data_IF_178634381916
#
_entry.id   IF_178634381916
#
_cell.length_a   1.000
_cell.length_b   1.000
_cell.length_c   1.000
_cell.angle_alpha   90.00
_cell.angle_beta   90.00
_cell.angle_gamma   90.00
#
_symmetry.space_group_name_H-M   'P 1'
#
loop_
_entity.id
_entity.type
_entity.pdbx_description
1 polymer ?
#
# COMPACT_ATOMS: atom_id res chain seq x y z
N UNK A 1 -15.87 14.06 12.08
CA UNK A 1 -14.85 13.58 13.16
C UNK A 1 -13.58 14.46 12.39
N UNK A 2 -12.15 13.47 12.73
CA UNK A 2 -11.12 13.21 12.38
C UNK A 2 -10.33 12.11 12.14
N UNK A 3 -9.43 12.23 11.60
CA UNK A 3 -8.81 10.45 10.94
C UNK A 3 -7.70 10.43 11.76
N UNK A 4 -7.42 11.14 12.64
CA UNK A 4 -6.32 11.04 13.50
C UNK A 4 -4.93 11.43 13.51
N UNK A 5 -4.24 11.62 11.89
CA UNK A 5 -3.07 11.72 11.42
C UNK A 5 -3.28 13.00 10.55
N UNK A 6 -2.56 14.01 10.22
CA UNK A 6 -2.60 14.84 9.12
C UNK A 6 -0.98 15.08 8.31
N UNK A 7 -1.06 15.94 7.49
CA UNK A 7 0.44 16.42 7.03
C UNK A 7 0.66 17.58 6.85
N UNK A 8 1.67 17.99 7.35
CA UNK A 8 2.24 19.41 7.56
C UNK A 8 3.59 19.62 7.21
N UNK A 9 4.09 20.70 6.40
CA UNK A 9 4.96 21.26 6.25
C UNK A 9 5.62 21.93 7.45
N UNK A 10 7.05 21.35 7.75
CA UNK A 10 7.53 22.15 8.98
C UNK A 10 9.04 22.39 8.14
N UNK A 11 10.02 23.37 8.87
CA UNK A 11 11.45 24.06 8.75
C UNK A 11 12.01 23.72 9.48
N UNK A 12 13.09 22.16 9.09
CA UNK A 12 14.09 21.91 9.84
C UNK A 12 15.21 22.54 9.37
N UNK A 13 16.26 22.38 10.30
CA UNK A 13 17.36 23.08 10.73
C UNK A 13 18.32 22.14 9.05
N UNK A 14 19.12 22.75 7.98
CA UNK A 14 19.61 22.04 7.39
C UNK A 14 21.00 21.67 7.86
N UNK A 15 21.33 20.31 7.58
CA UNK A 15 22.39 19.61 8.15
C UNK A 15 23.46 19.54 6.97
N UNK A 16 23.76 19.88 5.73
CA UNK A 16 24.23 20.19 4.87
C UNK A 16 25.13 21.72 4.65
N UNK A 17 24.33 22.33 5.07
CA UNK A 17 24.46 23.87 5.32
C UNK A 17 24.67 24.51 6.77
N UNK A 18 24.91 24.14 7.61
CA UNK A 18 25.50 24.64 8.62
C UNK A 18 26.26 25.90 8.97
N UNK A 19 26.16 26.24 7.76
CA UNK A 19 27.34 28.16 7.57
C UNK A 19 26.18 29.10 7.89
N UNK A 20 25.05 28.94 7.19
CA UNK A 20 24.23 29.88 6.92
C UNK A 20 23.03 29.66 7.53
N UNK A 21 22.71 29.24 8.37
CA UNK A 21 21.60 28.61 9.41
C UNK A 21 20.10 28.49 8.63
N UNK A 22 20.84 27.96 7.86
CA UNK A 22 19.48 27.44 6.38
C UNK A 22 18.32 26.17 7.30
N UNK A 23 17.36 27.01 6.66
CA UNK A 23 16.37 25.68 7.18
C UNK A 23 15.47 24.94 5.77
N UNK A 24 15.61 23.82 5.75
CA UNK A 24 14.87 22.87 4.60
C UNK A 24 12.96 23.13 4.66
N UNK A 25 12.21 22.95 3.98
CA UNK A 25 11.17 22.91 4.25
C UNK A 25 10.60 21.32 3.73
N UNK A 26 10.66 20.68 5.41
CA UNK A 26 9.84 19.09 4.51
C UNK A 26 8.84 19.19 5.16
N UNK A 27 7.93 18.21 4.18
CA UNK A 27 6.38 17.69 4.44
C UNK A 27 6.35 16.49 5.06
N UNK A 28 5.85 16.64 6.47
CA UNK A 28 5.64 15.74 7.33
C UNK A 28 4.26 15.09 7.61
N UNK A 29 4.33 13.84 7.85
CA UNK A 29 2.73 13.03 8.66
C UNK A 29 3.17 13.00 10.19
N UNK A 30 1.92 13.32 10.88
CA UNK A 30 1.59 13.32 12.19
C UNK A 30 0.73 12.43 12.31
N UNK A 31 0.74 10.93 13.29
CA UNK A 31 -0.41 10.58 13.74
C UNK A 31 -0.18 10.84 15.58
N UNK A 32 -1.54 11.27 15.80
CA UNK A 32 -1.74 11.09 17.50
C UNK A 32 -2.09 9.58 17.85
N UNK A 33 -2.59 9.33 18.39
CA UNK A 33 -2.69 7.72 19.34
C UNK A 33 -3.67 8.33 20.60
N UNK A 34 -4.93 8.31 20.38
CA UNK A 34 -5.60 7.94 21.54
C UNK A 34 -5.87 6.85 22.19
N UNK A 35 -5.53 5.50 21.95
CA UNK A 35 -5.64 4.74 22.38
C UNK A 35 -4.97 4.11 23.64
N UNK A 36 -3.58 5.20 24.00
CA UNK A 36 -2.63 5.45 24.56
C UNK A 36 -2.39 6.16 25.59
N UNK A 37 -1.37 6.15 26.48
CA UNK A 37 -0.87 7.41 27.41
C UNK A 37 0.27 7.65 27.58
N UNK A 38 1.10 8.46 27.39
CA UNK A 38 2.58 8.15 28.75
C UNK A 38 2.41 8.43 30.38
N UNK A 39 3.40 8.18 30.83
CA UNK A 39 3.21 8.33 32.28
C UNK A 39 2.88 9.54 32.75
N UNK A 40 3.05 10.39 32.14
CA UNK A 40 2.10 12.14 32.59
C UNK A 40 1.48 11.90 32.07
N UNK A 41 0.53 11.41 31.30
CA UNK A 41 -1.33 11.55 30.66
C UNK A 41 -1.78 11.72 29.77
N UNK A 42 -0.30 12.04 28.62
CA UNK A 42 -0.43 12.28 27.54
C UNK A 42 -0.78 11.23 26.37
N UNK A 43 -1.40 11.76 24.98
CA UNK A 43 -1.28 11.03 24.19
C UNK A 43 -0.24 11.05 23.26
N UNK A 44 0.36 10.36 22.43
CA UNK A 44 1.72 10.20 21.86
C UNK A 44 1.87 10.66 20.43
N UNK A 45 2.50 11.84 20.05
CA UNK A 45 2.66 12.04 18.73
C UNK A 45 3.63 11.44 17.66
N UNK A 46 3.07 10.64 17.01
CA UNK A 46 4.06 9.88 15.68
C UNK A 46 4.51 11.10 14.82
N UNK A 47 5.75 10.87 14.27
CA UNK A 47 6.27 11.76 13.18
C UNK A 47 6.71 10.57 11.80
N UNK A 48 5.94 11.04 11.00
CA UNK A 48 6.70 10.20 9.40
C UNK A 48 7.07 11.17 8.53
N UNK A 49 8.96 11.36 8.19
CA UNK A 49 9.05 11.98 7.54
C UNK A 49 8.87 11.34 6.03
N UNK A 50 9.32 12.08 4.78
CA UNK A 50 9.51 11.73 3.16
C UNK A 50 10.43 10.01 3.16
N UNK A 51 11.38 10.16 3.33
CA UNK A 51 12.16 8.67 4.15
C UNK A 51 11.50 7.76 4.71
N UNK A 52 10.29 8.00 5.04
CA UNK A 52 9.45 6.54 5.64
C UNK A 52 8.45 6.41 4.35
N UNK A 53 8.57 7.24 3.50
CA UNK A 53 7.69 6.31 2.37
C UNK A 53 6.38 6.10 2.54
N UNK A 54 5.59 6.96 2.91
CA UNK A 54 3.86 7.61 2.88
C UNK A 54 3.58 8.34 1.89
N UNK A 55 3.13 7.74 0.67
CA UNK A 55 2.82 8.41 -0.87
C UNK A 55 1.02 8.51 -0.26
N UNK A 56 0.27 9.35 -0.07
CA UNK A 56 -1.11 9.51 -0.16
C UNK A 56 -1.57 9.13 -1.72
N UNK A 57 -1.22 9.68 -2.42
CA UNK A 57 -2.15 10.10 -3.90
C UNK A 57 -1.99 8.48 -4.51
N UNK A 58 -0.22 7.68 -4.35
CA UNK A 58 -0.19 6.32 -4.62
C UNK A 58 -0.98 5.26 -4.23
N UNK A 59 -1.60 5.46 -2.83
CA UNK A 59 -2.27 4.98 -2.15
C UNK A 59 -3.60 5.27 -2.12
N UNK A 60 -4.13 6.21 -2.05
CA UNK A 60 -5.82 6.63 -2.74
C UNK A 60 -5.90 5.26 -4.34
N UNK A 61 -5.01 5.54 -4.97
CA UNK A 61 -5.18 5.15 -6.24
C UNK A 61 -5.18 3.45 -6.19
N UNK A 62 -5.29 3.18 -4.94
CA UNK A 62 -5.35 1.61 -4.95
C UNK A 62 -7.04 0.65 -4.30
N UNK A 63 -7.16 2.00 -4.09
CA UNK A 63 -8.93 1.25 -3.50
C UNK A 63 -9.93 1.60 -4.35
N UNK A 64 -11.27 0.93 -4.74
CA UNK A 64 -12.13 1.44 -5.69
C UNK A 64 -13.21 2.44 -5.33
N UNK A 65 -13.08 3.81 -5.17
CA UNK A 65 -13.57 4.28 -4.54
C UNK A 65 -14.18 5.58 -5.61
N UNK A 66 -15.49 5.28 -6.00
CA UNK A 66 -16.28 5.94 -7.16
C UNK A 66 -16.24 7.14 -7.19
N UNK A 67 -16.19 7.82 -6.35
CA UNK A 67 -15.85 9.62 -6.17
C UNK A 67 -14.85 10.17 -6.68
N UNK A 68 -13.76 9.06 -6.91
CA UNK A 68 -12.33 9.25 -7.41
C UNK A 68 -12.01 9.24 -9.22
N UNK A 69 -13.16 8.44 -9.54
CA UNK A 69 -12.97 8.56 -11.34
C UNK A 69 -13.54 10.27 -11.66
N UNK A 70 -13.35 11.25 -10.86
CA UNK A 70 -13.64 12.36 -10.83
C UNK A 70 -12.61 13.44 -10.01
N UNK A 71 -11.51 13.89 -11.17
CA UNK A 71 -10.62 14.75 -11.18
C UNK A 71 -10.98 15.58 -9.90
N UNK A 72 -11.29 16.11 -9.80
CA UNK A 72 -11.73 17.40 -8.86
C UNK A 72 -11.74 16.59 -7.36
N UNK A 73 -12.99 16.11 -7.41
CA UNK A 73 -13.25 14.98 -6.20
C UNK A 73 -12.08 14.17 -5.59
N UNK A 74 -11.58 13.89 -6.52
CA UNK A 74 -10.05 13.01 -6.20
C UNK A 74 -9.29 13.99 -5.53
N UNK A 75 -8.46 15.13 -6.10
CA UNK A 75 -7.77 16.25 -5.45
C UNK A 75 -8.54 16.85 -4.07
N UNK A 76 -9.83 16.99 -3.87
CA UNK A 76 -10.62 17.60 -2.77
C UNK A 76 -10.68 16.42 -1.75
N UNK A 77 -10.61 15.65 -2.00
CA UNK A 77 -10.30 14.03 -1.19
C UNK A 77 -9.03 13.90 -0.41
N UNK A 78 -7.95 13.69 -1.52
CA UNK A 78 -7.10 14.00 -0.71
C UNK A 78 -6.17 15.05 -0.23
N UNK A 79 -6.67 16.51 -0.17
CA UNK A 79 -6.68 17.47 0.54
C UNK A 79 -6.94 17.18 1.67
N UNK A 80 -8.07 16.91 1.99
CA UNK A 80 -9.35 16.39 2.69
C UNK A 80 -8.60 15.81 4.00
N UNK A 81 -8.06 14.63 3.19
CA UNK A 81 -7.34 13.33 3.59
C UNK A 81 -5.90 13.64 4.20
N UNK A 82 -5.38 14.45 4.04
CA UNK A 82 -3.85 15.06 4.16
C UNK A 82 -3.93 16.32 5.36
N UNK A 83 -5.22 16.84 5.30
CA UNK A 83 -6.02 17.50 6.64
C UNK A 83 -6.35 16.85 7.78
N UNK A 84 -6.38 16.04 7.00
CA UNK A 84 -6.53 14.59 8.21
C UNK A 84 -7.91 15.00 8.73
N UNK A 85 -8.72 14.96 8.05
CA UNK A 85 -10.56 14.71 7.82
C UNK A 85 -10.73 13.02 7.75
N UNK A 86 -11.98 13.15 8.61
CA UNK A 86 -12.32 11.39 8.23
C UNK A 86 -13.92 11.99 7.25
N UNK A 87 -13.08 11.48 5.74
CA UNK A 87 -14.32 11.81 5.01
C UNK A 87 -15.19 10.46 4.52
N UNK A 88 -15.88 11.12 4.06
CA UNK A 88 -17.55 10.21 3.13
C UNK A 88 -16.89 9.94 1.56
N UNK A 89 -16.74 8.75 1.88
CA UNK A 89 -16.97 8.81 0.00
C UNK A 89 -17.92 7.04 -0.11
N UNK A 90 -17.86 7.05 -1.48
CA UNK A 90 -18.78 5.70 -1.78
C UNK A 90 -17.54 4.51 -2.51
N UNK A 91 -17.68 3.23 -2.04
CA UNK A 91 -17.33 2.02 -2.64
C UNK A 91 -18.14 0.89 -3.69
N UNK A 92 -17.46 0.65 -4.23
CA UNK A 92 -18.73 -0.44 -4.98
C UNK A 92 -18.05 -1.97 -4.33
N UNK A 93 -18.83 -2.81 -3.52
CA UNK A 93 -18.52 -3.72 -3.03
C UNK A 93 -19.96 -4.79 -3.35
N UNK A 94 -19.11 -6.18 -4.15
CA UNK A 94 -20.75 -7.11 -4.98
C UNK A 94 -21.45 -6.39 -5.62
N UNK A 95 -20.90 -5.51 -7.09
CA UNK A 95 -22.04 -4.79 -7.29
C UNK A 95 -22.63 -3.62 -6.86
N UNK A 96 -22.71 -3.45 -5.20
CA UNK A 96 -23.46 -2.48 -4.60
C UNK A 96 -22.94 -1.22 -4.29
N UNK A 97 -23.04 0.01 -4.54
CA UNK A 97 -22.86 1.13 -4.41
C UNK A 97 -22.81 1.13 -2.79
N UNK A 98 -21.96 1.26 -1.54
CA UNK A 98 -21.91 1.33 -0.50
C UNK A 98 -21.12 3.01 0.26
N UNK A 99 -21.68 3.46 1.20
CA UNK A 99 -20.85 4.34 1.53
C UNK A 99 -19.79 4.22 2.79
N UNK A 100 -19.00 4.63 2.99
CA UNK A 100 -18.13 4.46 3.30
C UNK A 100 -17.34 5.80 4.03
N UNK A 101 -16.71 5.44 5.46
CA UNK A 101 -16.10 6.73 6.41
C UNK A 101 -14.45 6.23 5.97
N UNK A 102 -13.92 7.06 5.34
CA UNK A 102 -12.29 6.87 5.14
C UNK A 102 -10.75 7.75 5.61
N UNK A 103 -10.01 7.48 6.19
CA UNK A 103 -8.61 8.26 6.88
C UNK A 103 -7.48 7.97 6.56
N UNK A 104 -6.40 9.06 6.24
CA UNK A 104 -5.38 8.09 6.02
C UNK A 104 -4.49 7.43 7.25
N UNK A 105 -3.95 6.52 7.12
CA UNK A 105 -2.84 6.03 7.78
C UNK A 105 -1.58 6.13 7.63
N UNK A 106 -0.74 6.82 8.04
CA UNK A 106 0.86 7.19 7.69
C UNK A 106 1.37 5.87 8.07
N UNK A 107 1.17 5.64 9.46
CA UNK A 107 2.10 4.35 10.29
C UNK A 107 1.91 3.18 9.48
N UNK A 108 0.56 2.84 8.89
CA UNK A 108 0.42 1.55 8.15
C UNK A 108 0.43 1.34 6.82
N UNK A 109 1.02 3.08 6.41
CA UNK A 109 1.19 3.31 5.25
C UNK A 109 -0.39 3.17 4.21
N UNK A 110 -1.55 3.13 4.85
CA UNK A 110 -2.45 2.87 4.04
C UNK A 110 -3.36 4.16 4.35
N UNK A 111 -5.07 3.40 3.82
CA UNK A 111 -6.53 4.33 3.97
C UNK A 111 -6.51 3.41 5.29
N UNK A 112 -7.45 3.75 6.32
CA UNK A 112 -8.15 3.23 7.30
C UNK A 112 -9.85 3.19 6.90
N UNK A 113 -10.51 2.52 6.71
CA UNK A 113 -11.88 2.87 5.79
C UNK A 113 -12.82 1.52 7.03
N UNK A 114 -14.14 2.10 6.99
CA UNK A 114 -14.89 2.05 7.48
C UNK A 114 -16.38 2.05 7.45
N UNK A 115 -17.06 1.15 7.73
CA UNK A 115 -18.80 1.06 7.62
C UNK A 115 -18.90 2.54 7.52
N UNK A 116 -20.58 2.52 7.38
CA UNK A 116 -21.49 3.44 7.99
C UNK A 116 -22.11 3.54 9.44
N UNK A 117 -21.47 2.00 10.38
CA UNK A 117 -21.62 1.99 11.57
C UNK A 117 -20.07 1.73 12.09
N UNK A 118 -19.31 2.64 11.41
CA UNK A 118 -18.22 3.10 12.32
C UNK A 118 -16.83 1.51 12.46
N UNK A 119 -17.53 0.51 11.98
CA UNK A 119 -16.97 -0.42 12.18
C UNK A 119 -15.67 -0.55 11.22
N UNK A 120 -14.32 -0.83 11.41
CA UNK A 120 -13.16 -1.21 10.32
C UNK A 120 -13.16 -1.90 9.35
N UNK A 121 -13.05 -1.78 7.91
CA UNK A 121 -13.28 -2.80 6.89
C UNK A 121 -11.65 -3.41 6.77
N UNK A 122 -12.02 -4.95 6.62
CA UNK A 122 -10.80 -6.04 6.60
C UNK A 122 -10.30 -5.75 5.09
N UNK A 123 -8.62 -5.87 4.76
CA UNK A 123 -8.65 -6.23 3.25
C UNK A 123 -9.17 -7.01 2.56
N UNK A 124 -9.72 -8.49 3.06
CA UNK A 124 -11.03 -9.16 2.75
C UNK A 124 -11.69 -8.62 1.84
N UNK A 125 -12.79 -7.88 2.36
CA UNK A 125 -13.53 -6.49 2.62
C UNK A 125 -13.67 -5.87 1.65
N UNK A 126 -12.35 -5.26 1.72
CA UNK A 126 -11.97 -3.83 1.23
C UNK A 126 -11.62 -4.65 -0.72
N UNK A 127 -11.02 -5.84 -0.71
CA UNK A 127 -10.32 -6.62 -2.15
C UNK A 127 -10.78 -7.98 -2.27
N UNK A 128 -12.11 -8.49 -2.10
CA UNK A 128 -12.15 -9.81 -2.03
C UNK A 128 -11.13 -10.36 -3.33
N UNK A 129 -11.76 -9.71 -5.11
CA UNK A 129 -10.75 -10.54 -6.19
C UNK A 129 -9.21 -10.90 -5.54
N UNK A 130 -8.33 -10.25 -4.55
CA UNK A 130 -6.96 -10.26 -4.19
C UNK A 130 -7.32 -11.26 -3.21
N UNK A 131 -7.91 -12.27 -2.90
CA UNK A 131 -7.68 -13.21 -2.05
C UNK A 131 -7.90 -14.70 -3.04
N UNK A 132 -8.35 -14.14 -4.32
CA UNK A 132 -8.76 -15.21 -5.17
C UNK A 132 -6.96 -15.57 -6.13
N UNK A 133 -6.55 -14.61 -6.17
CA UNK A 133 -4.71 -14.66 -7.02
C UNK A 133 -4.27 -15.14 -6.18
N UNK A 134 -4.14 -15.23 -4.84
CA UNK A 134 -3.64 -15.90 -3.77
C UNK A 134 -3.36 -17.90 -4.03
N UNK A 135 -4.72 -17.85 -4.26
CA UNK A 135 -5.09 -19.28 -4.67
C UNK A 135 -4.75 -20.21 -5.73
N UNK A 136 -4.80 -19.62 -6.69
CA UNK A 136 -4.27 -19.86 -8.12
C UNK A 136 -2.40 -19.28 -8.29
N UNK A 137 -2.09 -18.64 -7.63
CA UNK A 137 -0.27 -18.42 -7.68
C UNK A 137 -0.11 -19.62 -6.49
N UNK A 138 -0.71 -20.44 -5.97
CA UNK A 138 -0.31 -21.59 -4.97
C UNK A 138 -0.54 -22.91 -5.74
N UNK A 139 -1.34 -23.17 -6.37
CA UNK A 139 -2.33 -24.03 -7.19
C UNK A 139 -1.25 -24.25 -9.00
N UNK A 140 -0.60 -23.41 -9.43
CA UNK A 140 0.23 -23.07 -10.47
C UNK A 140 1.80 -23.98 -10.12
N UNK A 141 2.17 -23.59 -8.97
CA UNK A 141 3.32 -24.51 -8.74
C UNK A 141 3.11 -25.93 -8.87
N UNK A 142 2.24 -26.58 -9.03
CA UNK A 142 1.86 -28.26 -8.57
C UNK A 142 1.88 -28.83 -10.08
N UNK A 143 1.92 -28.43 -11.26
CA UNK A 143 2.30 -29.29 -12.46
C UNK A 143 3.32 -29.30 -12.97
N UNK A 144 4.48 -29.83 -13.48
CA UNK A 144 5.77 -29.72 -14.48
C UNK A 144 5.66 -31.08 -15.44
N UNK A 145 4.92 -30.81 -16.87
CA UNK A 145 5.19 -31.17 -17.97
C UNK A 145 6.64 -32.23 -18.19
N UNK A 146 7.27 -33.59 -18.59
CA UNK A 146 7.96 -34.15 -18.55
C UNK A 146 8.22 -33.82 -20.48
N UNK A 147 9.45 -33.29 -20.77
CA UNK A 147 10.20 -33.38 -22.20
C UNK A 147 9.15 -34.06 -23.32
N UNK A 148 9.78 -33.11 -24.16
CA UNK A 148 10.13 -33.67 -26.03
C UNK A 148 11.39 -33.92 -26.35
N UNK A 149 11.10 -34.25 -27.49
CA UNK A 149 12.40 -35.02 -28.14
C UNK A 149 12.93 -34.82 -29.70
N UNK A 150 14.01 -34.80 -29.91
CA UNK A 150 14.24 -35.15 -31.79
C UNK A 150 14.30 -33.98 -32.82
N UNK A 151 14.84 -33.99 -33.46
CA UNK A 151 16.04 -34.66 -34.69
C UNK A 151 17.29 -33.66 -34.36
N UNK A 152 18.61 -33.85 -35.31
CA UNK A 152 19.56 -35.05 -36.12
C UNK A 152 20.54 -34.52 -36.01
N UNK A 153 22.00 -35.39 -36.82
CA UNK A 153 22.03 -36.93 -37.23
C UNK A 153 22.99 -37.01 -37.88
N UNK A 154 22.77 -38.00 -38.55
CA UNK A 154 23.59 -38.21 -40.02
C UNK A 154 25.20 -39.26 -39.62
N UNK A 155 25.69 -39.97 -40.46
CA UNK A 155 26.61 -40.52 -40.77
C UNK A 155 27.43 -41.13 -39.93
N UNK A 156 27.46 -42.71 -40.00
CA UNK A 156 28.91 -43.63 -40.52
C UNK A 156 30.14 -44.67 -39.03
N UNK A 157 29.53 -45.29 -38.98
CA UNK A 157 30.63 -46.28 -39.17
C UNK A 157 31.95 -46.87 -38.18
N UNK A 158 31.07 -48.44 -37.88
CA UNK A 158 32.52 -49.35 -37.46
C UNK A 158 33.32 -49.52 -36.25
N UNK A 159 32.71 -50.56 -35.43
CA UNK A 159 34.01 -51.42 -34.92
C UNK A 159 33.53 -51.78 -33.25
N UNK A 160 34.36 -52.96 -32.95
CA UNK A 160 34.14 -53.91 -31.04
C UNK A 160 35.17 -54.12 -31.27
N UNK A 161 35.73 -55.36 -30.20
CA UNK A 161 35.21 -54.85 -28.79
C UNK A 161 36.34 -54.89 -27.29
N UNK A 162 35.61 -54.29 -26.33
CA UNK A 162 36.37 -54.77 -25.01
C UNK A 162 37.96 -54.67 -25.21
N UNK A 163 38.91 -54.83 -23.77
CA UNK A 163 38.74 -55.24 -22.58
C UNK A 163 38.57 -54.75 -21.21
N UNK A 164 38.64 -54.81 -20.22
CA UNK A 164 39.03 -55.20 -19.14
C UNK A 164 40.35 -55.24 -18.28
N UNK A 165 40.76 -54.01 -17.76
CA UNK A 165 41.74 -54.93 -16.68
C UNK A 165 41.42 -53.75 -15.59
#
# INVERSE_FOLDING_TARGET
>A
MCGLSLQKDIFIKDLDDLQNESRKRVTVWFKLDLGVTNKDGEHPLKWFFPEYGFDLEKTVEKYPFLDFQDEEKKMAGIKALSYGNLISLSLELEGKKIPVYVSANPELKRLDVFSSEMIALTKQQLFPDSAQKSIDLLSSEAQSPQRMDIDSGSLDQQNIPKHKR
#
